data_IF_344812722612
#
_entry.id   IF_344812722612
#
_cell.length_a   1.000
_cell.length_b   1.000
_cell.length_c   1.000
_cell.angle_alpha   90.00
_cell.angle_beta   90.00
_cell.angle_gamma   90.00
#
_symmetry.space_group_name_H-M   'P 1'
#
loop_
_entity.id
_entity.type
_entity.pdbx_description
1 polymer ?
#
# COMPACT_ATOMS: atom_id res chain seq x y z
N UNK A 1 3.33 -12.76 23.94
CA UNK A 1 3.34 -10.95 23.76
C UNK A 1 3.14 -10.34 24.45
N UNK A 2 4.37 -9.27 25.20
CA UNK A 2 4.19 -8.60 26.25
C UNK A 2 4.04 -7.34 25.97
N UNK A 3 3.79 -6.38 26.80
CA UNK A 3 3.57 -4.89 26.26
C UNK A 3 5.18 -4.23 25.84
N UNK A 4 5.76 -4.51 25.79
CA UNK A 4 7.02 -3.88 25.30
C UNK A 4 7.81 -5.04 24.07
N UNK A 5 6.81 -5.59 23.76
CA UNK A 5 7.07 -6.21 22.50
C UNK A 5 6.32 -5.58 21.30
N UNK A 6 5.13 -4.18 21.78
CA UNK A 6 5.13 -3.81 21.05
C UNK A 6 4.91 -2.05 20.82
N UNK A 7 5.07 -1.45 19.91
CA UNK A 7 5.23 0.33 19.17
C UNK A 7 3.90 0.67 18.73
N UNK A 8 3.19 1.74 18.96
CA UNK A 8 2.24 2.04 18.34
C UNK A 8 2.34 3.43 17.77
N UNK A 9 1.76 4.24 16.58
CA UNK A 9 2.53 5.16 15.98
C UNK A 9 1.65 5.73 15.36
N UNK A 10 1.10 6.86 16.11
CA UNK A 10 -0.63 7.68 14.83
C UNK A 10 0.61 8.96 14.08
N UNK A 11 -0.33 8.98 12.87
CA UNK A 11 0.22 10.32 12.35
C UNK A 11 -1.21 11.08 11.90
N UNK A 12 -1.25 12.29 11.77
CA UNK A 12 -2.42 13.05 10.88
C UNK A 12 -2.83 12.63 9.35
N UNK A 13 -3.82 12.60 8.86
CA UNK A 13 -4.29 12.38 7.28
C UNK A 13 -3.32 13.45 7.01
N UNK A 14 -2.10 12.80 5.37
CA UNK A 14 -1.47 13.82 4.84
C UNK A 14 -0.07 14.29 5.56
N UNK A 15 0.29 13.41 6.51
CA UNK A 15 1.39 12.94 6.98
C UNK A 15 2.31 12.63 5.99
N UNK A 16 3.83 12.89 5.89
CA UNK A 16 4.94 12.73 5.18
C UNK A 16 6.46 12.51 5.24
N UNK A 17 6.26 12.90 6.80
CA UNK A 17 7.76 13.18 7.33
C UNK A 17 7.89 11.71 8.12
N UNK A 18 8.48 10.42 7.03
CA UNK A 18 8.52 9.25 8.17
C UNK A 18 9.78 9.06 8.60
N UNK A 19 10.99 10.10 8.67
CA UNK A 19 12.47 9.23 8.99
C UNK A 19 12.35 8.99 10.41
N UNK A 20 11.57 10.03 11.33
CA UNK A 20 11.79 9.09 12.93
C UNK A 20 10.84 7.74 12.84
N UNK A 21 9.96 8.04 12.27
CA UNK A 21 9.55 6.59 12.73
C UNK A 21 9.66 5.30 11.86
N UNK A 22 10.45 5.51 10.62
CA UNK A 22 10.88 4.14 10.19
C UNK A 22 12.31 4.34 10.87
N UNK A 23 12.93 5.23 11.62
CA UNK A 23 14.41 5.03 12.39
C UNK A 23 14.33 4.08 13.88
N UNK A 24 12.77 4.54 14.20
CA UNK A 24 12.19 4.20 15.46
C UNK A 24 11.70 2.53 14.87
N UNK A 25 11.42 2.10 13.97
CA UNK A 25 11.09 0.59 13.25
C UNK A 25 12.62 -0.19 13.52
N UNK A 26 13.53 0.67 12.76
CA UNK A 26 14.86 0.14 12.85
C UNK A 26 14.99 -0.38 13.86
N UNK A 27 15.29 0.64 14.91
CA UNK A 27 15.49 -0.09 16.23
C UNK A 27 14.90 -0.89 16.98
N UNK A 28 13.32 -0.86 16.74
CA UNK A 28 12.72 -1.59 17.32
C UNK A 28 12.87 -3.11 16.64
N UNK A 29 13.24 -3.21 15.89
CA UNK A 29 13.69 -4.71 14.84
C UNK A 29 14.81 -5.07 15.09
N UNK A 30 16.30 -4.27 15.82
CA UNK A 30 17.17 -5.24 16.22
C UNK A 30 16.64 -5.96 17.44
N UNK A 31 15.84 -5.54 18.46
CA UNK A 31 15.36 -6.42 19.31
C UNK A 31 14.46 -7.86 18.78
N UNK A 32 13.95 -7.95 18.20
CA UNK A 32 13.78 -9.26 17.91
C UNK A 32 12.86 -9.33 16.30
N UNK A 33 12.45 -10.48 16.07
CA UNK A 33 11.69 -10.44 14.53
C UNK A 33 10.60 -10.01 14.71
N UNK A 34 10.43 -8.71 13.75
CA UNK A 34 8.87 -7.49 14.30
C UNK A 34 8.41 -7.58 12.97
N UNK A 35 7.00 -7.11 12.85
CA UNK A 35 6.32 -6.63 11.18
C UNK A 35 5.46 -5.41 11.82
N UNK A 36 5.50 -4.45 10.78
CA UNK A 36 4.29 -3.78 10.69
C UNK A 36 3.13 -3.83 10.49
N UNK A 37 2.33 -3.65 11.02
CA UNK A 37 0.74 -3.31 10.55
C UNK A 37 0.33 -1.92 10.12
N UNK A 38 0.44 -1.87 8.91
CA UNK A 38 0.19 -0.23 8.24
C UNK A 38 -1.61 -0.21 8.75
N UNK A 39 -1.64 0.99 9.37
CA UNK A 39 -3.05 1.70 8.93
C UNK A 39 -3.22 2.55 8.38
N UNK A 40 -1.74 3.48 7.52
CA UNK A 40 -1.88 4.73 6.87
C UNK A 40 -2.54 4.34 5.73
N UNK A 41 -3.43 5.71 5.07
CA UNK A 41 -4.43 5.43 4.56
C UNK A 41 -3.95 6.41 2.84
N UNK A 42 -4.27 6.36 2.13
CA UNK A 42 -3.97 7.31 0.64
C UNK A 42 -2.83 7.55 0.59
N UNK A 43 -2.94 8.86 -0.24
CA UNK A 43 -1.04 9.06 -0.46
C UNK A 43 -0.33 9.25 0.58
N UNK A 44 -0.43 8.95 1.98
CA UNK A 44 0.86 8.59 3.00
C UNK A 44 1.42 7.27 2.99
N UNK A 45 0.65 6.85 2.54
CA UNK A 45 1.49 5.53 2.18
C UNK A 45 2.74 5.28 1.15
N UNK A 46 2.75 6.25 0.20
CA UNK A 46 3.60 6.43 -0.65
C UNK A 46 5.15 6.87 0.02
N UNK A 47 5.19 8.25 1.27
CA UNK A 47 6.40 8.43 1.47
C UNK A 47 6.71 7.67 3.11
N UNK A 48 5.88 7.22 3.28
CA UNK A 48 6.32 6.07 4.28
C UNK A 48 7.18 4.34 3.22
N UNK A 49 6.67 3.73 2.63
CA UNK A 49 7.55 3.09 1.79
C UNK A 49 8.50 3.54 0.91
N UNK A 50 8.82 4.64 0.61
CA UNK A 50 9.88 5.56 0.02
C UNK A 50 11.04 5.34 1.29
N UNK A 51 10.46 5.83 2.89
CA UNK A 51 11.28 5.95 3.53
C UNK A 51 12.17 4.62 4.47
N UNK A 52 11.40 3.88 4.47
CA UNK A 52 11.09 2.21 4.62
C UNK A 52 12.69 1.78 3.80
N UNK A 53 12.93 2.20 1.90
CA UNK A 53 13.78 2.17 1.34
C UNK A 53 14.92 2.77 1.43
N UNK A 54 14.71 4.14 1.64
CA UNK A 54 15.80 4.97 1.90
C UNK A 54 16.72 4.51 3.07
N UNK A 55 15.79 4.08 4.54
CA UNK A 55 16.87 3.25 5.48
C UNK A 55 17.23 1.96 5.66
N UNK A 56 16.92 1.06 4.09
CA UNK A 56 17.29 -0.65 4.09
C UNK A 56 16.72 -1.22 4.81
N UNK A 57 15.18 -0.90 4.80
CA UNK A 57 14.53 -1.88 5.90
C UNK A 57 13.74 -2.36 4.90
N UNK A 58 13.81 -3.89 4.63
CA UNK A 58 13.21 -4.91 3.66
C UNK A 58 12.63 -5.60 3.91
N UNK A 59 11.36 -6.11 2.94
CA UNK A 59 10.12 -6.78 3.65
C UNK A 59 10.70 -7.89 4.24
N UNK A 60 11.83 -9.18 3.75
CA UNK A 60 12.55 -9.70 4.52
C UNK A 60 12.69 -9.50 5.40
N UNK A 61 13.23 -8.43 6.34
CA UNK A 61 13.78 -8.50 7.14
C UNK A 61 12.29 -7.82 8.49
N UNK A 62 11.77 -6.92 8.38
CA UNK A 62 10.74 -6.08 8.65
C UNK A 62 9.41 -6.28 7.19
N UNK A 63 8.56 -7.09 7.29
CA UNK A 63 7.12 -7.05 6.53
C UNK A 63 6.56 -6.29 7.06
N UNK A 64 5.70 -5.44 6.45
CA UNK A 64 4.53 -4.90 6.87
C UNK A 64 3.54 -5.21 5.75
N UNK A 65 2.28 -5.26 6.64
CA UNK A 65 0.84 -5.49 6.28
C UNK A 65 0.72 -4.13 6.52
N UNK A 66 -0.65 -3.43 4.63
CA UNK A 66 -1.00 -2.61 4.82
C UNK A 66 -2.48 -3.08 4.67
N UNK A 67 -3.23 -2.95 5.26
CA UNK A 67 -4.75 -2.65 5.44
C UNK A 67 -5.45 -1.17 4.81
N UNK A 68 -4.60 -0.27 3.95
CA UNK A 68 -5.37 0.35 3.27
C UNK A 68 -4.36 1.13 2.13
N UNK A 69 -3.72 0.38 1.35
CA UNK A 69 -3.07 0.13 0.01
C UNK A 69 -3.98 -0.60 -1.11
N UNK A 70 -4.41 -0.17 -1.52
CA UNK A 70 -5.36 -0.72 -2.90
C UNK A 70 -4.39 -0.35 -4.65
N UNK A 71 -5.02 -1.08 -5.65
CA UNK A 71 -4.59 -1.28 -6.65
C UNK A 71 -3.82 0.06 -7.34
N UNK A 72 -5.00 0.61 -7.34
CA UNK A 72 -4.78 2.34 -7.63
C UNK A 72 -4.02 3.23 -6.64
N UNK A 73 -3.77 2.55 -5.66
CA UNK A 73 -2.63 3.81 -5.53
C UNK A 73 -1.16 3.77 -5.56
N UNK A 74 -1.27 2.30 -5.87
CA UNK A 74 0.24 1.57 -6.63
C UNK A 74 0.66 1.79 -8.09
N UNK A 75 -0.68 2.70 -8.77
CA UNK A 75 -0.12 2.11 -10.73
C UNK A 75 0.21 4.04 -10.74
N UNK A 76 0.50 5.13 -9.44
CA UNK A 76 1.09 6.01 -9.79
C UNK A 76 2.75 6.23 -8.92
N UNK A 77 2.75 5.08 -8.60
CA UNK A 77 4.10 4.91 -7.82
C UNK A 77 5.25 4.15 -8.33
N UNK A 78 6.84 4.17 -7.92
CA UNK A 78 7.62 3.29 -8.26
C UNK A 78 7.56 2.46 -7.18
N UNK A 79 7.09 0.87 -7.87
CA UNK A 79 6.79 -0.04 -6.96
C UNK A 79 8.08 -1.33 -6.61
N UNK A 80 8.94 -0.92 -7.21
CA UNK A 80 9.98 -1.58 -6.39
C UNK A 80 10.50 -1.90 -4.93
N UNK A 81 10.42 -0.66 -4.77
CA UNK A 81 10.27 -0.50 -2.80
C UNK A 81 9.62 -1.18 -2.04
N UNK A 82 8.27 -1.83 -2.48
CA UNK A 82 7.15 -2.82 -2.56
C UNK A 82 7.39 -4.51 -2.66
N UNK A 83 7.94 -4.58 -2.76
CA UNK A 83 8.04 -6.16 -3.45
C UNK A 83 8.37 -6.77 -2.15
N UNK A 84 7.74 -7.75 -1.79
CA UNK A 84 7.64 -8.45 -0.51
C UNK A 84 6.52 -7.99 0.70
N UNK A 85 6.58 -6.66 0.86
CA UNK A 85 5.25 -6.43 1.38
C UNK A 85 3.94 -7.04 0.93
N UNK A 86 3.58 -6.62 2.65
CA UNK A 86 1.94 -7.76 2.45
C UNK A 86 0.81 -6.78 2.19
N UNK A 87 -0.31 -7.40 1.18
CA UNK A 87 -1.94 -6.66 1.68
C UNK A 87 -2.66 -7.37 1.85
N UNK A 88 -3.59 -6.49 3.17
CA UNK A 88 -4.99 -7.28 2.95
C UNK A 88 -5.69 -6.00 2.64
N UNK A 89 -6.87 -6.90 1.54
CA UNK A 89 -7.88 -6.24 1.42
C UNK A 89 -8.70 -7.28 0.83
N UNK A 90 -10.63 -6.88 1.29
CA UNK A 90 -11.39 -7.77 0.62
C UNK A 90 -11.46 -8.01 -0.69
N UNK A 91 -10.69 -7.62 -1.62
CA UNK A 91 -10.67 -7.59 -2.65
C UNK A 91 -9.55 -7.55 -3.86
N UNK A 92 -8.99 -8.17 -4.73
CA UNK A 92 -7.71 -7.81 -5.44
C UNK A 92 -8.40 -8.09 -7.22
N UNK A 93 -7.61 -7.48 -7.90
CA UNK A 93 -8.18 -7.64 -9.19
C UNK A 93 -7.40 -8.93 -10.17
N UNK A 94 -6.53 -8.94 -9.37
CA UNK A 94 -5.10 -10.11 -9.61
C UNK A 94 -6.11 -11.44 -9.08
N UNK A 95 -6.99 -11.80 -8.44
CA UNK A 95 -7.23 -13.31 -8.00
C UNK A 95 -8.12 -14.22 -9.05
N UNK A 96 -7.04 -15.34 -8.97
CA UNK A 96 -7.46 -16.38 -10.31
C UNK A 96 -8.63 -16.75 -10.14
N UNK A 97 -10.20 -16.81 -10.60
CA UNK A 97 -11.21 -17.42 -10.92
C UNK A 97 -11.81 -16.68 -12.11
N UNK A 98 -12.85 -17.84 -12.61
CA UNK A 98 -13.46 -17.23 -13.72
C UNK A 98 -15.08 -16.41 -13.60
N UNK A 99 -15.00 -16.37 -11.92
CA UNK A 99 -16.35 -14.74 -11.68
C UNK A 99 -14.92 -13.49 -11.77
N UNK A 100 -14.01 -13.48 -11.47
CA UNK A 100 -13.44 -12.52 -11.16
C UNK A 100 -13.01 -11.83 -12.63
N UNK A 101 -12.37 -12.93 -13.56
CA UNK A 101 -11.90 -12.53 -15.18
C UNK A 101 -13.10 -11.73 -16.10
N UNK A 102 -14.55 -12.55 -15.29
CA UNK A 102 -15.67 -11.79 -16.20
C UNK A 102 -16.13 -10.49 -15.51
N UNK A 103 -15.57 -10.55 -13.90
CA UNK A 103 -15.61 -8.80 -13.67
C UNK A 103 -15.11 -8.06 -14.09
N UNK A 104 -13.23 -8.44 -14.33
CA UNK A 104 -12.84 -7.92 -14.73
C UNK A 104 -12.79 -7.16 -16.06
N UNK A 105 -13.37 -7.83 -17.18
CA UNK A 105 -13.51 -7.48 -18.23
C UNK A 105 -14.64 -6.93 -18.37
N UNK A 106 -15.54 -7.08 -17.74
CA UNK A 106 -17.11 -6.15 -17.86
C UNK A 106 -16.59 -4.84 -17.14
N UNK A 107 -16.28 -4.39 -15.93
CA UNK A 107 -15.41 -3.29 -15.78
C UNK A 107 -14.85 -2.82 -16.82
N UNK A 108 -13.55 -2.99 -17.32
CA UNK A 108 -12.89 -2.25 -18.38
C UNK A 108 -13.62 -2.14 -19.56
N UNK A 109 -14.43 -3.17 -20.07
CA UNK A 109 -15.65 -2.48 -21.18
C UNK A 109 -16.46 -1.11 -20.46
N UNK A 110 -17.29 -1.65 -19.52
CA UNK A 110 -17.77 -0.15 -19.03
C UNK A 110 -17.08 1.17 -18.88
N UNK A 111 -15.80 1.00 -18.64
CA UNK A 111 -15.16 1.97 -17.96
C UNK A 111 -14.58 2.73 -19.29
N UNK A 112 -14.23 2.21 -20.61
CA UNK A 112 -14.16 2.43 -22.15
C UNK A 112 -15.22 3.03 -22.51
N UNK A 113 -16.37 2.25 -22.00
CA UNK A 113 -17.64 2.99 -22.68
C UNK A 113 -17.99 4.15 -22.02
N UNK A 114 -17.79 4.58 -21.15
CA UNK A 114 -17.92 6.00 -20.21
C UNK A 114 -17.02 6.89 -20.31
N UNK A 115 -15.85 6.68 -20.46
CA UNK A 115 -14.79 7.44 -21.14
C UNK A 115 -15.04 8.47 -22.51
N UNK A 116 -15.54 7.28 -23.23
CA UNK A 116 -15.84 7.44 -24.10
C UNK A 116 -16.97 8.67 -24.68
N UNK A 117 -18.08 8.27 -23.74
CA UNK A 117 -19.20 9.23 -23.64
C UNK A 117 -18.74 10.29 -22.91
N UNK A 118 -18.22 11.01 -21.73
CA UNK A 118 -17.46 11.91 -21.36
C UNK A 118 -17.01 12.76 -22.44
N UNK A 119 -16.34 11.97 -23.29
CA UNK A 119 -15.19 12.92 -24.33
C UNK A 119 -15.88 13.38 -25.67
N UNK A 120 -17.17 12.42 -25.79
CA UNK A 120 -18.15 13.27 -26.46
C UNK A 120 -19.37 14.10 -25.91
N UNK A 121 -19.40 14.26 -25.05
CA UNK A 121 -20.17 15.11 -23.80
C UNK A 121 -18.99 16.13 -23.69
N UNK A 122 -18.08 16.06 -23.56
CA UNK A 122 -16.53 17.34 -23.75
C UNK A 122 -16.53 18.21 -25.21
N UNK A 123 -16.89 17.48 -26.30
CA UNK A 123 -16.32 17.93 -27.74
C UNK A 123 -14.99 18.27 -27.70
N UNK A 124 -14.52 16.75 -27.49
CA UNK A 124 -12.70 16.13 -27.39
C UNK A 124 -12.89 14.76 -28.23
#
# INVERSE_FOLDING_TARGET
MQDKDIEEVYTPFGYSDYQTIVSNIKKFSAGGKTAVISTINGDSNVPFYKELANQGIKATDVPVVAFSVGEEELRGIDTKPLVGHLAAWNYFESVTNPVNAKFVADYRAYAKGTQAAERRYRGD
#
